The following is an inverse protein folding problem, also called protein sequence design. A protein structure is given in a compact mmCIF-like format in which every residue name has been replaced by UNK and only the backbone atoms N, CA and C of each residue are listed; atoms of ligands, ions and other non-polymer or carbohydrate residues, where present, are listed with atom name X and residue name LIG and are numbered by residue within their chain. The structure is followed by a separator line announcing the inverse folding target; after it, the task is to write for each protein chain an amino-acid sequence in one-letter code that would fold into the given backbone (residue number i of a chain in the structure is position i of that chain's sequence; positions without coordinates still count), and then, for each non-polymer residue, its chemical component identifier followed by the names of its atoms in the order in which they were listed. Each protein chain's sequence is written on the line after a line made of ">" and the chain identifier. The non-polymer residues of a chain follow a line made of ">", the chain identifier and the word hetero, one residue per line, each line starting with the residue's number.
data_IF_460196163040
#
_entry.id   IF_460196163040
#
_cell.length_a   1.000
_cell.length_b   1.000
_cell.length_c   1.000
_cell.angle_alpha   90.00
_cell.angle_beta   90.00
_cell.angle_gamma   90.00
#
_symmetry.space_group_name_H-M   'P 1'
#
loop_
_entity.id
_entity.type
_entity.pdbx_description
1 polymer ?
#
# COMPACT_ATOMS: atom_id res chain seq x y z
N UNK A 1 56.04 -10.02 -1.84
CA UNK A 1 54.68 -10.34 -2.18
C UNK A 1 54.35 -10.10 -3.23
N UNK A 2 53.64 -10.93 -3.99
CA UNK A 2 53.46 -10.98 -5.70
C UNK A 2 52.25 -9.91 -5.75
N UNK A 3 51.86 -8.95 -6.36
CA UNK A 3 51.39 -8.27 -6.76
C UNK A 3 49.26 -8.62 -7.30
N UNK A 4 49.66 -9.68 -7.25
CA UNK A 4 48.60 -10.91 -6.82
C UNK A 4 47.55 -10.80 -5.54
N UNK A 5 48.35 -10.83 -4.55
CA UNK A 5 48.32 -10.70 -3.35
C UNK A 5 47.47 -9.12 -2.66
N UNK A 6 48.03 -8.34 -3.30
CA UNK A 6 47.93 -6.88 -3.27
C UNK A 6 46.81 -6.72 -3.84
N UNK A 7 46.98 -7.42 -5.32
CA UNK A 7 45.41 -6.86 -6.21
C UNK A 7 44.01 -7.38 -5.37
N UNK A 8 44.08 -8.86 -4.73
CA UNK A 8 42.88 -9.53 -3.92
C UNK A 8 42.66 -9.27 -2.58
N UNK A 9 43.51 -7.94 -2.50
CA UNK A 9 43.33 -7.78 -0.86
C UNK A 9 42.84 -6.31 -1.11
N UNK A 10 42.63 -6.01 -2.36
CA UNK A 10 41.45 -4.56 -2.62
C UNK A 10 40.51 -5.08 -3.02
N UNK A 11 40.00 -5.93 -3.44
CA UNK A 11 39.16 -6.38 -4.31
C UNK A 11 37.97 -7.56 -3.42
N UNK A 12 38.57 -7.95 -2.19
CA UNK A 12 37.82 -9.12 -1.37
C UNK A 12 36.97 -7.87 -0.58
N UNK A 13 37.18 -6.50 -0.30
CA UNK A 13 36.08 -5.73 -0.10
C UNK A 13 35.06 -5.13 -0.69
N UNK A 14 35.21 -4.86 -2.18
CA UNK A 14 34.48 -4.34 -2.95
C UNK A 14 33.64 -5.74 -3.24
N UNK A 15 34.03 -7.00 -3.66
CA UNK A 15 33.32 -8.19 -3.39
C UNK A 15 31.86 -7.97 -2.25
N UNK A 16 32.60 -8.05 -1.25
CA UNK A 16 31.85 -8.30 0.37
C UNK A 16 30.80 -7.27 0.43
N UNK A 17 31.53 -5.92 -0.45
CA UNK A 17 30.36 -4.61 -0.06
C UNK A 17 29.56 -4.81 -1.06
N UNK A 18 29.15 -5.44 -2.35
CA UNK A 18 28.65 -6.08 -3.21
C UNK A 18 27.77 -6.90 -3.31
N UNK A 19 28.16 -7.95 -2.54
CA UNK A 19 27.33 -9.57 -1.79
C UNK A 19 26.13 -8.49 -0.56
N UNK A 20 26.81 -7.37 0.37
CA UNK A 20 25.65 -7.00 1.08
C UNK A 20 25.16 -6.62 0.29
N UNK A 21 25.22 -5.49 0.18
CA UNK A 21 23.81 -4.27 -1.37
C UNK A 21 23.14 -5.50 -1.83
N UNK A 22 23.62 -6.80 -2.14
CA UNK A 22 22.99 -7.87 -2.80
C UNK A 22 21.82 -8.36 -2.00
N UNK A 23 22.43 -8.44 -1.04
CA UNK A 23 21.45 -9.14 0.76
C UNK A 23 20.34 -8.16 1.17
N UNK A 24 20.78 -7.07 1.05
CA UNK A 24 20.06 -5.64 1.18
C UNK A 24 18.76 -4.93 0.40
N UNK A 25 19.42 -5.30 -0.86
CA UNK A 25 18.61 -5.48 -1.92
C UNK A 25 17.46 -6.26 -1.81
N UNK A 26 17.79 -7.66 -2.00
CA UNK A 26 16.69 -8.67 -2.24
C UNK A 26 15.88 -9.15 -0.43
N UNK A 27 16.40 -9.15 0.44
CA UNK A 27 15.69 -9.60 1.37
C UNK A 27 14.94 -7.86 2.15
N UNK A 28 15.61 -6.69 2.13
CA UNK A 28 14.88 -6.07 3.19
C UNK A 28 14.46 -4.51 2.06
N UNK A 29 15.01 -4.05 1.20
CA UNK A 29 14.67 -2.82 0.55
C UNK A 29 14.45 -3.03 -1.25
N UNK A 30 13.45 -2.20 -1.68
CA UNK A 30 13.61 -2.18 -3.69
C UNK A 30 13.39 -0.68 -3.59
N UNK A 31 13.25 -0.30 -4.53
CA UNK A 31 12.72 0.75 -5.31
C UNK A 31 11.94 0.03 -6.30
N UNK A 32 10.70 0.97 -6.05
CA UNK A 32 9.61 0.94 -6.97
C UNK A 32 9.21 2.19 -7.41
N UNK A 33 8.68 2.27 -8.79
CA UNK A 33 7.85 3.11 -9.44
C UNK A 33 6.86 3.37 -9.59
N UNK A 34 6.18 3.98 -9.03
CA UNK A 34 4.55 4.02 -9.34
C UNK A 34 4.07 4.38 -10.59
N UNK A 35 3.42 3.25 -10.80
CA UNK A 35 2.28 3.78 -11.86
C UNK A 35 0.73 4.12 -11.87
N UNK A 36 0.33 5.01 -12.43
CA UNK A 36 -1.53 5.27 -12.35
C UNK A 36 -1.57 6.47 -11.04
N UNK A 37 -2.82 6.67 -11.36
CA UNK A 37 -3.12 7.85 -10.09
C UNK A 37 -3.62 7.37 -9.31
N UNK A 38 -4.02 6.50 -8.77
CA UNK A 38 -5.15 5.92 -8.00
C UNK A 38 -4.75 6.21 -6.22
N UNK A 39 -3.09 6.57 -6.31
CA UNK A 39 -3.04 7.59 -4.75
C UNK A 39 -2.75 8.94 -4.98
N UNK A 40 -3.40 9.56 -6.02
CA UNK A 40 -3.48 10.97 -6.13
C UNK A 40 -4.08 11.46 -5.26
N UNK A 41 -3.12 12.49 -4.57
CA UNK A 41 -2.33 13.53 -4.58
C UNK A 41 -0.96 12.99 -3.79
N UNK A 42 -1.26 12.14 -3.00
CA UNK A 42 0.14 11.57 -2.07
C UNK A 42 0.76 11.10 -2.56
N UNK A 43 0.86 10.31 -3.41
CA UNK A 43 1.88 9.40 -4.25
C UNK A 43 1.37 10.06 -6.03
N UNK A 44 2.14 10.43 -6.91
CA UNK A 44 2.07 10.92 -8.15
C UNK A 44 2.09 9.38 -9.58
N UNK A 45 2.06 9.83 -10.13
CA UNK A 45 2.36 8.84 -11.51
C UNK A 45 3.73 9.10 -11.87
N UNK A 46 4.34 8.35 -11.92
CA UNK A 46 5.98 7.97 -12.28
C UNK A 46 7.05 8.31 -11.05
N UNK A 47 5.98 8.72 -9.84
CA UNK A 47 7.35 8.68 -8.65
C UNK A 47 7.65 7.02 -7.99
N UNK A 48 9.15 8.08 -8.06
CA UNK A 48 9.62 6.78 -7.26
C UNK A 48 10.04 6.85 -5.53
N UNK A 49 9.20 5.72 -5.34
CA UNK A 49 9.35 5.07 -3.56
C UNK A 49 10.20 3.72 -3.29
N UNK A 50 10.48 4.06 -2.46
CA UNK A 50 11.30 2.72 -1.45
C UNK A 50 10.22 1.65 -0.64
N UNK A 51 10.17 0.55 -0.72
CA UNK A 51 9.21 -0.40 -1.17
C UNK A 51 10.57 -1.24 0.54
N UNK A 52 9.87 -1.65 1.68
CA UNK A 52 10.13 -2.38 2.31
C UNK A 52 9.33 -3.47 2.61
N UNK A 53 10.48 -4.68 2.79
CA UNK A 53 9.53 -5.98 2.39
C UNK A 53 9.35 -6.64 4.11
N UNK A 54 10.00 -6.01 5.08
CA UNK A 54 10.14 -6.50 6.31
C UNK A 54 9.29 -5.46 7.27
N UNK A 55 8.22 -4.56 6.84
CA UNK A 55 7.81 -2.90 6.96
C UNK A 55 6.56 -3.66 7.64
N UNK A 56 6.59 -3.16 8.93
CA UNK A 56 5.07 -3.50 9.92
C UNK A 56 3.95 -2.96 9.01
N UNK A 57 3.08 -3.73 9.12
CA UNK A 57 1.19 -3.10 8.48
C UNK A 57 0.52 -2.81 9.68
N UNK A 58 0.44 -1.26 9.53
CA UNK A 58 -0.72 -0.47 10.27
C UNK A 58 -1.69 -0.34 9.71
N UNK A 59 -2.80 0.23 10.49
CA UNK A 59 -3.81 1.28 9.05
C UNK A 59 -3.00 2.60 9.04
N UNK A 60 -3.48 2.95 7.69
CA UNK A 60 -3.07 4.26 7.25
C UNK A 60 -1.59 3.93 6.66
N UNK A 61 -1.18 2.41 6.43
CA UNK A 61 0.16 2.34 6.09
C UNK A 61 0.00 2.04 4.65
N UNK A 62 0.83 2.56 3.79
CA UNK A 62 0.50 2.53 2.14
C UNK A 62 1.24 0.79 1.84
N UNK A 63 0.69 0.07 1.12
CA UNK A 63 1.61 -0.73 0.66
C UNK A 63 1.45 -1.04 -0.36
N UNK A 64 2.78 -2.42 -1.16
CA UNK A 64 2.26 -2.50 -2.39
C UNK A 64 2.29 -4.14 -2.31
N UNK A 65 1.27 -4.53 -3.22
CA UNK A 65 1.33 -6.30 -3.43
C UNK A 65 0.79 -6.43 -4.68
N UNK A 66 1.10 -8.17 -5.02
CA UNK A 66 0.69 -8.99 -6.26
C UNK A 66 -0.67 -8.88 -6.84
N UNK A 67 -0.67 -8.12 -7.48
CA UNK A 67 -2.57 -8.27 -8.19
C UNK A 67 -3.21 -9.01 -8.88
N UNK A 68 -1.66 -9.83 -9.40
CA UNK A 68 -2.43 -11.00 -10.01
C UNK A 68 -2.95 -12.22 -8.64
N UNK A 69 -4.29 -12.56 -9.54
CA UNK A 69 -5.23 -13.34 -8.71
C UNK A 69 -5.64 -12.82 -7.22
N UNK A 70 -5.64 -11.49 -7.14
CA UNK A 70 -6.58 -10.73 -6.49
C UNK A 70 -7.35 -9.92 -7.01
N UNK A 71 -7.39 -8.98 -8.16
CA UNK A 71 -7.78 -8.27 -9.09
C UNK A 71 -7.98 -9.54 -10.72
N UNK A 72 -9.09 -9.65 -10.85
CA UNK A 72 -9.57 -10.20 -11.65
C UNK A 72 -8.80 -9.67 -13.41
N UNK A 73 -8.96 -8.64 -13.27
CA UNK A 73 -8.37 -8.26 -14.53
C UNK A 73 -6.86 -7.34 -14.21
N UNK A 74 -5.75 -8.31 -13.13
CA UNK A 74 -4.89 -7.85 -13.12
C UNK A 74 -3.78 -9.18 -13.85
N UNK A 75 -3.01 -8.57 -14.93
CA UNK A 75 -1.38 -9.59 -15.30
C UNK A 75 -0.60 -9.83 -14.36
N UNK A 76 -0.40 -11.29 -14.98
CA UNK A 76 1.18 -11.73 -14.07
C UNK A 76 2.43 -10.48 -14.05
N UNK A 77 2.77 -10.20 -12.86
CA UNK A 77 3.30 -8.86 -12.58
C UNK A 77 3.20 -7.83 -12.11
N UNK A 78 1.53 -7.73 -12.48
CA UNK A 78 0.78 -6.37 -11.57
C UNK A 78 1.11 -5.97 -10.18
N UNK A 79 1.18 -5.34 -9.72
CA UNK A 79 1.43 -4.22 -8.47
C UNK A 79 0.66 -3.40 -8.60
N UNK A 80 -0.04 -3.59 -7.11
CA UNK A 80 -0.85 -2.07 -6.73
C UNK A 80 -0.34 -1.89 -5.66
N UNK A 81 -0.23 -0.16 -5.62
CA UNK A 81 -0.15 0.58 -4.79
C UNK A 81 -1.71 1.03 -4.21
N UNK A 82 -2.01 0.71 -2.60
CA UNK A 82 -3.16 1.41 -2.06
C UNK A 82 -2.90 1.48 -0.89
N UNK A 83 -3.62 1.77 0.15
CA UNK A 83 -3.43 3.00 1.59
C UNK A 83 -4.48 1.08 2.74
N UNK A 84 -4.17 0.84 3.60
CA UNK A 84 -4.43 -0.09 4.35
C UNK A 84 -5.57 0.90 5.07
N UNK A 85 -6.81 0.73 4.96
CA UNK A 85 -7.95 0.77 5.81
C UNK A 85 -8.28 0.24 6.62
N UNK A 86 -8.81 -1.25 6.93
CA UNK A 86 -9.05 -2.25 7.66
C UNK A 86 -7.88 -3.25 7.58
N UNK A 87 -7.29 -4.04 9.10
CA UNK A 87 -6.48 -4.88 9.33
C UNK A 87 -7.52 -6.11 9.87
N UNK A 88 -7.05 -7.43 9.69
CA UNK A 88 -7.87 -8.54 10.12
C UNK A 88 -8.32 -8.69 11.08
N UNK A 89 -9.63 -8.53 11.04
CA UNK A 89 -10.87 -8.77 12.80
C UNK A 89 -11.88 -7.52 12.50
N UNK A 90 -10.92 -6.49 11.66
CA UNK A 90 -11.66 -5.46 11.77
C UNK A 90 -13.08 -5.03 11.15
N UNK A 91 -14.04 -4.81 11.81
CA UNK A 91 -15.52 -4.08 11.63
C UNK A 91 -15.62 -3.02 10.63
N UNK A 92 -16.05 -2.76 9.80
CA UNK A 92 -15.70 -1.26 9.08
C UNK A 92 -17.25 -1.06 8.53
N UNK A 93 -17.57 0.09 8.63
CA UNK A 93 -18.17 1.06 8.21
C UNK A 93 -17.83 2.55 7.33
N UNK A 94 -18.37 2.02 5.92
CA UNK A 94 -18.23 3.82 5.23
C UNK A 94 -19.41 4.54 4.84
N UNK A 95 -19.97 5.42 5.40
CA UNK A 95 -21.00 6.03 5.41
C UNK A 95 -21.04 6.72 4.09
N UNK A 96 -22.42 6.87 3.50
CA UNK A 96 -22.45 7.69 2.32
C UNK A 96 -21.85 9.39 2.79
N UNK A 97 -22.25 9.95 3.54
CA UNK A 97 -21.33 11.22 3.75
C UNK A 97 -20.12 11.28 4.52
N UNK A 98 -19.19 9.85 3.67
CA UNK A 98 -17.78 9.83 3.76
C UNK A 98 -17.04 9.59 4.92
N UNK A 99 -17.48 9.68 6.38
CA UNK A 99 -17.54 9.22 7.57
C UNK A 99 -16.82 7.15 7.40
N UNK A 100 -15.74 7.44 8.01
CA UNK A 100 -15.30 5.99 8.45
C UNK A 100 -15.09 5.84 9.26
N UNK A 101 -15.82 4.62 9.83
CA UNK A 101 -15.78 4.12 10.84
C UNK A 101 -14.97 2.67 11.23
N UNK A 102 -14.06 2.56 12.09
CA UNK A 102 -13.17 1.11 12.14
C UNK A 102 -13.57 0.38 13.87
N UNK A 103 -14.41 -0.41 13.37
CA UNK A 103 -14.93 -1.21 15.08
C UNK A 103 -15.50 -0.04 15.99
N UNK A 104 -16.66 0.43 15.28
CA UNK A 104 -17.53 1.93 16.11
C UNK A 104 -16.59 3.33 15.96
N UNK A 105 -15.08 2.95 15.78
CA UNK A 105 -14.95 4.30 15.91
C UNK A 105 -14.26 5.36 14.97
N UNK A 106 -14.71 6.64 14.61
CA UNK A 106 -14.42 7.15 13.38
C UNK A 106 -12.93 7.37 13.28
N UNK A 107 -12.63 7.80 11.99
CA UNK A 107 -11.50 7.41 11.84
C UNK A 107 -10.98 8.78 10.82
N UNK A 108 -10.23 9.35 11.38
CA UNK A 108 -9.39 10.50 10.83
C UNK A 108 -9.17 10.15 9.21
N UNK A 109 -9.37 11.04 7.87
CA UNK A 109 -9.01 10.55 6.84
C UNK A 109 -8.78 12.00 6.38
N UNK A 110 -7.89 13.07 7.42
CA UNK A 110 -7.05 14.01 6.71
C UNK A 110 -5.82 14.29 5.75
N UNK A 111 -5.77 12.90 5.38
CA UNK A 111 -4.80 12.78 4.23
C UNK A 111 -5.29 12.57 2.53
N UNK A 112 -6.70 12.86 2.59
CA UNK A 112 -7.45 13.18 1.22
C UNK A 112 -8.88 14.01 1.59
N UNK A 113 -9.01 14.90 0.69
CA UNK A 113 -9.92 16.00 0.60
C UNK A 113 -11.68 15.36 1.16
N UNK A 114 -12.31 16.05 1.19
CA UNK A 114 -14.00 15.69 1.62
C UNK A 114 -14.09 15.46 0.36
N UNK A 115 -14.30 16.00 -0.82
CA UNK A 115 -14.99 15.05 -2.11
C UNK A 115 -14.37 13.68 -2.09
N UNK A 116 -13.42 13.49 -2.00
CA UNK A 116 -12.43 11.68 -1.96
C UNK A 116 -13.19 11.19 -0.80
N UNK A 117 -13.47 11.65 0.14
CA UNK A 117 -13.81 10.83 1.43
C UNK A 117 -15.26 10.58 0.71
N UNK A 118 -16.17 11.49 0.14
CA UNK A 118 -17.20 10.99 -0.04
C UNK A 118 -17.33 9.89 -1.12
N UNK A 119 -16.87 10.55 -2.02
CA UNK A 119 -16.38 8.84 -3.40
C UNK A 119 -15.67 7.98 -2.96
N UNK A 120 -15.91 7.71 -1.60
CA UNK A 120 -15.00 6.13 -1.15
C UNK A 120 -15.93 5.50 -1.11
N UNK A 121 -17.56 5.59 -0.92
CA UNK A 121 -18.51 5.04 -1.36
C UNK A 121 -19.07 4.82 -2.64
N UNK A 122 -18.36 5.53 -3.82
CA UNK A 122 -18.63 5.28 -5.03
C UNK A 122 -18.21 3.53 -5.54
N UNK A 123 -18.84 2.99 -6.25
CA UNK A 123 -18.35 1.86 -6.93
C UNK A 123 -18.51 1.95 -8.59
N UNK A 124 -17.06 1.75 -9.05
CA UNK A 124 -17.13 2.15 -10.54
C UNK A 124 -18.06 1.15 -11.68
N UNK A 125 -18.53 0.11 -11.15
CA UNK A 125 -19.03 -1.32 -12.22
C UNK A 125 -19.62 -1.96 -11.23
N UNK A 126 -20.50 -2.41 -11.15
CA UNK A 126 -21.34 -3.96 -10.43
C UNK A 126 -20.63 -5.07 -10.40
N UNK A 127 -19.54 -5.22 -10.49
CA UNK A 127 -19.06 -6.02 -9.61
C UNK A 127 -18.51 -5.65 -8.22
N UNK A 128 -19.49 -5.83 -7.17
CA UNK A 128 -19.47 -6.02 -6.11
C UNK A 128 -18.33 -7.01 -5.32
N UNK A 129 -17.27 -6.69 -4.71
CA UNK A 129 -16.31 -6.98 -4.01
C UNK A 129 -17.04 -8.17 -2.98
N UNK A 130 -16.69 -9.49 -2.85
CA UNK A 130 -17.49 -10.33 -2.03
C UNK A 130 -17.09 -9.91 -0.67
N UNK A 131 -18.07 -9.87 -0.06
CA UNK A 131 -18.36 -9.55 1.14
C UNK A 131 -17.92 -8.24 1.83
N UNK A 132 -17.66 -7.34 1.38
CA UNK A 132 -18.13 -5.72 1.12
C UNK A 132 -19.03 -4.64 0.73
N UNK A 133 -19.56 -3.97 1.65
CA UNK A 133 -20.74 -3.92 1.82
C UNK A 133 -20.55 -2.04 2.35
N UNK A 134 -20.97 -0.66 1.22
CA UNK A 134 -20.43 0.19 1.41
C UNK A 134 -21.96 0.84 1.95
N UNK A 135 -21.83 2.14 2.68
CA UNK A 135 -22.65 2.87 2.69
C UNK A 135 -23.42 3.06 4.36
N UNK A 136 -24.17 4.23 4.80
CA UNK A 136 -24.73 4.20 5.98
C UNK A 136 -25.31 2.78 6.56
N UNK A 137 -24.73 2.57 7.56
CA UNK A 137 -25.54 1.14 8.46
C UNK A 137 -24.93 0.05 7.60
N UNK A 138 -24.31 -0.07 6.51
CA UNK A 138 -23.83 -1.19 6.13
C UNK A 138 -22.36 -1.46 6.85
N UNK A 139 -22.42 -2.53 7.62
CA UNK A 139 -21.02 -2.91 8.29
C UNK A 139 -20.47 -4.49 7.38
N UNK A 140 -19.00 -4.37 7.69
CA UNK A 140 -18.23 -5.99 7.07
C UNK A 140 -17.12 -5.65 7.69
N UNK A 141 -16.75 -7.06 7.85
CA UNK A 141 -15.54 -7.38 8.82
C UNK A 141 -14.85 -8.19 7.74
N UNK A 142 -13.42 -7.28 7.75
CA UNK A 142 -12.15 -7.80 7.10
C UNK A 142 -11.91 -9.27 7.57
N UNK A 143 -11.81 -10.11 6.50
CA UNK A 143 -11.30 -11.76 6.69
C UNK A 143 -10.02 -11.43 7.31
N UNK A 144 -9.81 -12.72 8.42
CA UNK A 144 -8.43 -13.15 9.19
C UNK A 144 -7.51 -13.11 7.86
N UNK A 145 -6.35 -12.54 7.49
CA UNK A 145 -5.06 -13.24 6.93
C UNK A 145 -5.59 -11.93 5.90
N UNK A 146 -6.09 -11.02 6.17
CA UNK A 146 -6.39 -9.80 4.56
C UNK A 146 -6.70 -8.76 5.11
N UNK A 147 -6.50 -8.13 3.99
CA UNK A 147 -6.58 -6.52 4.55
C UNK A 147 -7.96 -5.86 3.26
N UNK A 148 -8.24 -4.73 4.12
CA UNK A 148 -9.16 -3.78 3.13
C UNK A 148 -8.54 -3.13 3.25
N UNK A 149 -8.25 -2.77 1.43
CA UNK A 149 -7.69 -1.31 1.25
C UNK A 149 -8.23 -0.58 0.33
N UNK A 150 -8.12 0.94 0.10
CA UNK A 150 -8.17 1.54 -0.89
C UNK A 150 -7.11 3.00 -1.44
N UNK A 151 -7.25 3.00 -2.25
CA UNK A 151 -6.67 4.62 -3.21
C UNK A 151 -6.77 5.82 -2.55
N UNK A 152 -6.05 6.48 -1.85
CA UNK A 152 -6.12 8.09 -1.94
C UNK A 152 -7.39 8.49 -2.75
N UNK A 153 -6.93 8.35 -4.27
CA UNK A 153 -7.91 8.86 -5.52
C UNK A 153 -9.23 8.27 -5.17
N UNK A 154 -10.01 8.30 -4.15
CA UNK A 154 -11.24 7.50 -3.85
C UNK A 154 -12.20 7.33 -5.03
N UNK A 155 -12.20 8.25 -6.57
CA UNK A 155 -12.92 8.64 -7.24
C UNK A 155 -12.63 7.70 -8.61
N UNK A 156 -11.03 7.76 -8.72
CA UNK A 156 -10.77 6.98 -9.65
C UNK A 156 -9.78 5.91 -9.20
N UNK A 157 -10.23 5.05 -8.47
CA UNK A 157 -9.00 3.90 -8.02
C UNK A 157 -9.68 2.49 -7.95
N UNK A 158 -9.14 1.60 -8.98
CA UNK A 158 -9.40 0.33 -8.70
C UNK A 158 -9.43 -0.50 -7.43
N UNK A 159 -9.63 -0.68 -6.25
CA UNK A 159 -9.13 -1.11 -4.99
C UNK A 159 -10.39 -2.07 -4.82
N UNK A 160 -10.09 -2.35 -2.83
CA UNK A 160 -10.82 -3.75 -2.11
C UNK A 160 -12.52 -3.79 -2.93
N UNK A 161 -13.03 -2.53 -2.93
CA UNK A 161 -13.72 -2.14 -3.33
C UNK A 161 -15.02 -2.76 -4.85
N UNK A 162 -13.74 -3.06 -5.37
CA UNK A 162 -14.15 -4.16 -6.81
C UNK A 162 -13.33 -5.36 -6.36
N UNK A 163 -12.20 -5.79 -6.57
CA UNK A 163 -11.47 -7.00 -6.33
C UNK A 163 -11.55 -7.52 -5.02
N UNK A 164 -11.92 -7.01 -3.69
CA UNK A 164 -12.20 -7.49 -2.40
C UNK A 164 -11.26 -7.19 -1.78
N UNK A 165 -10.24 -7.93 -0.63
CA UNK A 165 -9.51 -7.63 0.39
C UNK A 165 -8.38 -9.02 -0.25
N UNK A 166 -7.43 -7.64 0.10
CA UNK A 166 -5.89 -8.35 -0.23
C UNK A 166 -5.27 -9.46 0.83
N UNK A 167 -5.05 -10.15 0.43
CA UNK A 167 -4.22 -11.55 1.30
C UNK A 167 -2.60 -11.06 1.76
N UNK A 168 -2.33 -11.46 2.88
CA UNK A 168 -1.42 -10.67 3.40
C UNK A 168 -0.18 -11.55 2.72
N UNK A 169 -0.58 -12.80 2.40
CA UNK A 169 0.66 -13.48 1.63
C UNK A 169 0.94 -12.86 -0.04
N UNK A 170 0.30 -11.92 -0.66
CA UNK A 170 0.27 -11.21 -1.28
C UNK A 170 0.85 -9.91 -1.46
N UNK A 171 1.21 -9.34 -0.40
CA UNK A 171 1.67 -7.62 -0.07
C UNK A 171 3.48 -8.57 0.11
N UNK A 172 3.55 -7.72 -0.91
CA UNK A 172 5.05 -7.35 -1.15
C UNK A 172 5.97 -6.38 -0.09
N UNK A 173 5.31 -5.53 0.07
CA UNK A 173 6.01 -4.37 1.63
C UNK A 173 5.45 -3.14 1.93
N UNK A 174 5.34 -2.38 2.49
CA UNK A 174 5.41 -1.10 2.90
C UNK A 174 6.19 0.14 2.24
N UNK A 175 5.01 1.06 2.09
CA UNK A 175 5.47 2.07 0.93
C UNK A 175 6.47 3.44 1.78
N UNK A 176 7.54 3.79 1.65
CA UNK A 176 8.11 5.14 2.18
C UNK A 176 8.66 5.80 0.62
N UNK A 177 8.39 7.18 1.07
CA UNK A 177 8.61 8.15 0.14
C UNK A 177 9.74 9.22 1.14
N UNK A 178 11.10 9.49 -0.31
CA UNK A 178 11.57 10.13 0.36
C UNK A 178 11.46 11.94 0.44
N UNK A 179 12.34 12.69 0.73
CA UNK A 179 12.46 14.08 0.89
C UNK A 179 11.60 14.94 -0.18
N UNK A 180 11.67 14.50 -1.10
CA UNK A 180 11.29 14.82 -2.65
C UNK A 180 9.61 14.87 -2.67
N UNK A 181 9.12 14.20 -1.82
CA UNK A 181 7.58 14.44 -1.77
C UNK A 181 7.34 15.17 -0.67
N UNK A 182 6.21 16.30 -1.41
CA UNK A 182 5.49 17.11 -0.19
C UNK A 182 4.39 16.41 0.84
N UNK A 183 4.30 14.99 0.73
CA UNK A 183 3.30 14.52 0.94
C UNK A 183 3.87 13.18 2.00
N UNK A 184 5.27 13.41 2.00
CA UNK A 184 6.00 12.19 2.71
C UNK A 184 5.90 12.08 4.28
N UNK A 185 5.27 13.20 4.36
CA UNK A 185 4.75 12.85 6.07
C UNK A 185 3.45 12.13 6.15
N UNK A 186 2.37 11.87 5.07
CA UNK A 186 1.49 11.39 4.77
C UNK A 186 1.21 10.38 4.48
N UNK A 187 2.58 10.41 3.87
CA UNK A 187 2.80 8.72 3.46
C UNK A 187 3.66 7.62 4.36
N UNK A 188 4.36 8.53 5.03
CA UNK A 188 5.46 8.07 5.56
C UNK A 188 4.81 7.41 7.77
N UNK A 189 4.31 8.73 7.86
CA UNK A 189 3.75 8.65 9.41
C UNK A 189 2.34 8.80 9.45
N UNK A 190 1.41 8.51 8.38
CA UNK A 190 -0.01 8.93 8.77
C UNK A 190 -0.19 7.43 10.20
N UNK A 191 -0.95 7.99 10.63
CA UNK A 191 -1.51 7.11 11.97
C UNK A 191 -3.48 7.57 12.02
N UNK A 192 -3.96 7.19 11.46
CA UNK A 192 -5.56 7.49 12.08
C UNK A 192 -5.94 8.02 13.18
N UNK A 193 -6.13 9.25 13.87
CA UNK A 193 -6.52 9.51 15.24
C UNK A 193 -7.54 8.79 15.56
N UNK A 194 -7.65 8.19 16.68
CA UNK A 194 -8.44 7.26 17.24
C UNK A 194 -9.91 8.26 18.08
#
# INVERSE_FOLDING_TARGET
>A
MSKFKEIMGWLWPIILGLLIALVIKTYFFSLVRVDGTSMYPNLQNNELVALFKQGKIKRGTVIVFDAYGVDANAQPKDKYVKRVIGLPGDKIEYKNDGKLYVNGVRQSQSYITKKQQVAGTLTLQANEAKGITLGSGQIFTVPKDKYFVLGDNRAASNDSRYYGFVPTNKILGTVKTGFWNDKAQVINHFVPAK
#
